data_IF_357211239024
#
_entry.id   IF_357211239024
#
_cell.length_a   1.000
_cell.length_b   1.000
_cell.length_c   1.000
_cell.angle_alpha   90.00
_cell.angle_beta   90.00
_cell.angle_gamma   90.00
#
_symmetry.space_group_name_H-M   'P 1'
#
loop_
_entity.id
_entity.type
_entity.pdbx_description
1 polymer ?
#
# COMPACT_ATOMS: atom_id res chain seq x y z
N UNK A 1 -15.76 -44.20 -16.81
CA UNK A 1 -16.68 -44.04 -16.01
C UNK A 1 -17.31 -43.43 -14.50
N UNK A 2 -16.31 -42.07 -14.44
CA UNK A 2 -16.67 -41.60 -13.33
C UNK A 2 -18.14 -41.33 -12.94
N UNK A 3 -19.42 -41.04 -14.24
CA UNK A 3 -20.71 -40.59 -14.41
C UNK A 3 -21.24 -41.65 -13.45
N UNK A 4 -21.05 -42.47 -13.68
CA UNK A 4 -21.99 -43.94 -13.44
C UNK A 4 -21.32 -43.82 -11.81
N UNK A 5 -20.38 -44.45 -11.52
CA UNK A 5 -19.80 -43.88 -9.78
C UNK A 5 -20.23 -42.87 -8.77
N UNK A 6 -20.42 -41.43 -9.76
CA UNK A 6 -21.63 -39.97 -9.18
C UNK A 6 -22.60 -40.48 -8.77
N UNK A 7 -23.07 -41.01 -9.74
CA UNK A 7 -24.48 -41.43 -10.00
C UNK A 7 -25.34 -42.50 -8.85
N UNK A 8 -24.50 -43.43 -8.61
CA UNK A 8 -24.50 -44.69 -7.89
C UNK A 8 -24.28 -44.02 -6.55
N UNK A 9 -23.80 -42.86 -5.84
CA UNK A 9 -23.06 -42.48 -5.13
C UNK A 9 -24.37 -42.13 -4.57
N UNK A 10 -24.48 -41.20 -5.70
CA UNK A 10 -25.97 -40.13 -5.17
C UNK A 10 -27.14 -41.07 -5.18
N UNK A 11 -27.25 -41.90 -6.07
CA UNK A 11 -28.91 -42.23 -6.39
C UNK A 11 -29.63 -42.68 -4.94
N UNK A 12 -29.13 -42.48 -3.77
CA UNK A 12 -29.65 -42.85 -2.21
C UNK A 12 -29.47 -41.40 -1.47
N UNK A 13 -29.80 -40.32 -1.99
CA UNK A 13 -29.45 -39.45 -1.16
C UNK A 13 -31.02 -39.08 -0.51
N UNK A 14 -31.09 -38.95 0.70
CA UNK A 14 -32.49 -38.75 1.57
C UNK A 14 -32.83 -37.44 1.61
N UNK A 15 -33.69 -37.07 1.92
CA UNK A 15 -34.18 -35.75 1.39
C UNK A 15 -33.32 -34.60 2.27
N UNK A 16 -33.19 -35.39 3.87
CA UNK A 16 -32.67 -34.99 5.01
C UNK A 16 -30.77 -34.62 4.61
N UNK A 17 -30.37 -35.33 4.05
CA UNK A 17 -29.20 -34.92 3.41
C UNK A 17 -28.63 -33.84 2.38
N UNK A 18 -29.73 -34.12 1.32
CA UNK A 18 -30.12 -33.28 0.56
C UNK A 18 -30.19 -31.74 1.52
N UNK A 19 -30.94 -31.92 2.13
CA UNK A 19 -31.36 -30.67 3.12
C UNK A 19 -29.57 -29.77 3.78
N UNK A 20 -29.16 -31.01 4.77
CA UNK A 20 -27.43 -30.63 5.23
C UNK A 20 -26.86 -30.06 4.30
N UNK A 21 -26.59 -30.65 3.07
CA UNK A 21 -25.74 -30.22 1.71
C UNK A 21 -26.35 -28.89 1.18
N UNK A 22 -27.61 -28.58 1.32
CA UNK A 22 -28.12 -27.11 0.73
C UNK A 22 -27.39 -26.39 1.87
N UNK A 23 -27.73 -26.38 3.07
CA UNK A 23 -27.52 -25.44 4.08
C UNK A 23 -26.04 -25.60 3.87
N UNK A 24 -24.92 -26.69 3.89
CA UNK A 24 -23.51 -26.69 4.46
C UNK A 24 -22.68 -25.60 2.86
N UNK A 25 -23.55 -25.63 1.60
CA UNK A 25 -23.37 -25.03 1.07
C UNK A 25 -23.50 -23.72 0.79
N UNK A 26 -24.57 -23.28 1.54
CA UNK A 26 -25.32 -21.65 2.02
C UNK A 26 -23.94 -21.21 2.48
N UNK A 27 -23.48 -21.92 3.59
CA UNK A 27 -22.81 -21.94 4.74
C UNK A 27 -21.57 -21.61 4.01
N UNK A 28 -21.30 -22.06 3.47
CA UNK A 28 -20.35 -22.12 2.36
C UNK A 28 -19.63 -20.70 1.45
N UNK A 29 -20.82 -20.42 1.18
CA UNK A 29 -20.56 -19.04 0.19
C UNK A 29 -20.82 -18.11 1.28
N UNK A 30 -21.75 -17.91 2.09
CA UNK A 30 -21.74 -17.33 2.90
C UNK A 30 -19.96 -16.37 3.56
N UNK A 31 -19.49 -17.62 4.20
CA UNK A 31 -18.12 -17.69 4.66
C UNK A 31 -16.66 -17.16 3.48
N UNK A 32 -17.43 -17.70 2.30
CA UNK A 32 -16.78 -17.02 1.14
C UNK A 32 -16.67 -15.96 0.72
N UNK A 33 -17.82 -15.20 0.79
CA UNK A 33 -18.24 -13.42 0.63
C UNK A 33 -18.24 -13.17 1.35
N UNK A 34 -18.21 -12.87 3.07
CA UNK A 34 -18.01 -12.27 4.15
C UNK A 34 -16.16 -12.38 3.85
N UNK A 35 -15.27 -13.49 3.93
CA UNK A 35 -14.09 -13.93 3.83
C UNK A 35 -13.47 -11.91 2.73
N UNK A 36 -14.57 -12.38 1.62
CA UNK A 36 -14.07 -11.75 0.35
C UNK A 36 -14.10 -10.05 0.77
N UNK A 37 -14.68 -9.76 1.87
CA UNK A 37 -14.24 -8.20 2.58
C UNK A 37 -15.35 -7.50 1.38
N UNK A 38 -15.02 -5.79 1.85
CA UNK A 38 -16.29 -5.55 0.65
C UNK A 38 -15.68 -4.79 -0.54
N UNK A 39 -16.86 -4.49 -1.30
CA UNK A 39 -16.46 -4.12 -2.81
C UNK A 39 -16.51 -2.42 -2.93
N UNK A 40 -14.99 -2.34 -3.89
CA UNK A 40 -15.21 -0.71 -4.02
C UNK A 40 -16.16 -0.57 -5.03
N UNK A 41 -17.42 0.78 -4.64
CA UNK A 41 -18.35 1.06 -5.67
C UNK A 41 -17.75 2.30 -6.13
N UNK A 42 -16.77 3.49 -5.98
CA UNK A 42 -16.39 4.44 -6.70
C UNK A 42 -15.55 4.36 -7.40
N UNK A 43 -16.08 5.16 -8.69
CA UNK A 43 -15.68 5.40 -10.13
C UNK A 43 -15.03 6.17 -10.18
N UNK A 44 -13.09 6.57 -10.68
CA UNK A 44 -12.62 7.18 -10.83
C UNK A 44 -12.74 7.49 -12.52
N UNK A 45 -12.23 8.62 -12.81
CA UNK A 45 -12.24 8.57 -14.56
C UNK A 45 -10.60 8.90 -14.63
N UNK A 46 -10.28 8.00 -15.21
CA UNK A 46 -8.13 7.61 -15.65
C UNK A 46 -8.04 7.38 -17.31
N UNK A 47 -8.90 8.43 -17.84
CA UNK A 47 -8.52 8.88 -19.21
C UNK A 47 -7.36 9.76 -19.07
N UNK A 48 -6.64 9.44 -19.44
CA UNK A 48 -5.03 10.35 -19.40
C UNK A 48 -3.98 10.34 -18.37
N UNK A 49 -4.73 9.90 -17.05
CA UNK A 49 -3.64 9.47 -16.00
C UNK A 49 -2.73 8.63 -16.34
N UNK A 50 -1.71 8.76 -15.66
CA UNK A 50 -0.56 7.76 -15.17
C UNK A 50 -0.24 7.53 -13.62
N UNK A 51 -0.60 6.03 -13.51
CA UNK A 51 -0.44 5.29 -12.39
C UNK A 51 1.05 4.91 -12.24
N UNK A 52 1.88 4.63 -11.20
CA UNK A 52 3.10 4.35 -11.23
C UNK A 52 3.04 2.98 -10.25
N UNK A 53 3.06 1.65 -10.61
CA UNK A 53 3.06 0.75 -9.57
C UNK A 53 4.60 0.12 -9.32
N UNK A 54 5.08 0.77 -8.30
CA UNK A 54 6.19 0.15 -7.88
C UNK A 54 6.36 -1.00 -6.44
N UNK A 55 5.87 -1.89 -7.20
CA UNK A 55 5.72 -3.18 -6.53
C UNK A 55 6.00 -4.67 -6.95
N UNK A 56 6.82 -5.86 -5.73
CA UNK A 56 6.58 -6.76 -6.82
C UNK A 56 5.98 -7.29 -7.63
N UNK A 57 6.21 -8.71 -8.37
CA UNK A 57 4.91 -9.22 -8.94
C UNK A 57 4.42 -9.95 -8.42
N UNK A 58 3.52 -9.32 -7.17
CA UNK A 58 3.04 -10.83 -6.67
C UNK A 58 0.96 -10.50 -7.60
N UNK A 59 0.36 -12.06 -6.97
CA UNK A 59 -0.83 -12.23 -7.34
C UNK A 59 -1.56 -11.02 -7.29
N UNK A 60 -1.64 -10.21 -6.55
CA UNK A 60 -2.55 -8.80 -5.80
C UNK A 60 -2.41 -7.82 -6.64
N UNK A 61 -0.75 -7.68 -7.32
CA UNK A 61 -0.40 -6.92 -7.69
C UNK A 61 -0.77 -6.64 -9.35
N UNK A 62 -0.81 -7.78 -9.67
CA UNK A 62 -0.49 -8.40 -11.34
C UNK A 62 -2.53 -8.34 -11.66
N UNK A 63 -3.27 -8.84 -10.87
CA UNK A 63 -4.54 -8.52 -10.86
C UNK A 63 -5.27 -7.39 -10.83
N UNK A 64 -4.30 -6.40 -9.59
CA UNK A 64 -4.81 -4.81 -9.79
C UNK A 64 -4.37 -4.27 -11.66
N UNK A 65 -2.92 -4.33 -11.74
CA UNK A 65 -2.85 -3.84 -13.22
C UNK A 65 -3.96 -4.50 -14.22
N UNK A 66 -4.36 -5.71 -13.90
CA UNK A 66 -5.49 -6.19 -14.86
C UNK A 66 -7.00 -5.57 -14.73
N UNK A 67 -6.71 -5.39 -13.40
CA UNK A 67 -8.43 -4.71 -13.45
C UNK A 67 -8.54 -2.81 -13.51
N UNK A 68 -7.09 -2.60 -13.66
CA UNK A 68 -6.95 -0.89 -13.66
C UNK A 68 -7.34 -0.85 -15.40
N UNK A 69 -6.61 -1.72 -15.95
CA UNK A 69 -6.61 -1.83 -17.78
C UNK A 69 -7.84 -1.97 -18.59
N UNK A 70 -8.72 -3.11 -17.80
CA UNK A 70 -9.80 -3.46 -18.11
C UNK A 70 -11.09 -2.30 -17.50
N UNK A 71 -10.95 -1.25 -16.86
CA UNK A 71 -11.53 -0.07 -17.37
C UNK A 71 -12.11 0.30 -18.02
N UNK A 72 -13.49 1.14 -18.12
CA UNK A 72 -13.91 1.56 -19.41
C UNK A 72 -12.88 2.74 -19.86
N UNK A 73 -12.43 3.52 -19.17
CA UNK A 73 -11.17 4.05 -19.54
C UNK A 73 -10.10 4.08 -18.49
N UNK A 74 -9.04 3.55 -18.94
CA UNK A 74 -7.68 2.63 -18.62
C UNK A 74 -6.89 3.91 -18.51
N UNK A 75 -6.12 3.78 -17.22
CA UNK A 75 -5.09 4.90 -17.33
C UNK A 75 -3.47 4.10 -17.43
N UNK A 76 -2.82 5.07 -18.24
CA UNK A 76 -1.12 4.42 -18.27
C UNK A 76 -0.62 4.24 -17.36
N UNK A 77 -0.19 2.82 -17.37
CA UNK A 77 0.36 2.19 -16.64
C UNK A 77 1.86 2.02 -16.62
N UNK A 78 2.87 2.55 -15.49
CA UNK A 78 4.34 2.39 -15.45
C UNK A 78 4.45 1.47 -14.10
N UNK A 79 5.14 -0.03 -14.43
CA UNK A 79 5.22 -0.62 -13.71
C UNK A 79 6.70 -0.88 -13.12
N UNK A 80 7.02 -0.49 -11.93
CA UNK A 80 8.34 -0.42 -11.27
C UNK A 80 8.58 -2.00 -10.48
N UNK A 81 9.21 -3.27 -10.86
CA UNK A 81 9.41 -4.19 -10.00
C UNK A 81 10.65 -4.17 -9.26
N UNK A 82 11.23 -4.16 -8.05
CA UNK A 82 12.11 -4.42 -7.52
C UNK A 82 13.50 -5.52 -8.06
N UNK A 83 13.44 -5.44 -9.53
CA UNK A 83 14.58 -6.52 -10.23
C UNK A 83 15.45 -5.40 -10.67
N UNK A 84 16.69 -6.22 -10.92
CA UNK A 84 17.60 -5.48 -11.64
C UNK A 84 17.64 -5.94 -12.97
N UNK A 85 18.14 -4.84 -14.30
CA UNK A 85 17.77 -5.59 -15.55
C UNK A 85 19.21 -6.76 -16.26
N UNK A 86 18.70 -7.55 -17.49
CA UNK A 86 17.36 -7.67 -17.85
C UNK A 86 16.55 -8.55 -17.24
N UNK A 87 14.81 -7.94 -17.30
CA UNK A 87 13.67 -8.27 -16.70
C UNK A 87 13.68 -9.82 -16.85
N UNK A 88 13.14 -10.37 -16.10
CA UNK A 88 12.72 -11.99 -16.39
C UNK A 88 11.80 -12.09 -17.66
N UNK A 89 12.20 -13.23 -18.69
CA UNK A 89 11.39 -13.29 -19.45
C UNK A 89 9.50 -13.93 -19.43
N UNK A 90 9.61 -14.70 -18.35
CA UNK A 90 8.27 -15.18 -17.70
C UNK A 90 7.12 -14.03 -17.18
N UNK A 91 8.27 -12.68 -16.49
CA UNK A 91 7.13 -11.67 -16.29
C UNK A 91 6.81 -10.76 -17.31
N UNK A 92 7.41 -10.87 -18.43
CA UNK A 92 7.44 -9.85 -19.45
C UNK A 92 6.29 -10.38 -20.38
N UNK A 93 6.40 -12.26 -20.58
CA UNK A 93 5.25 -13.24 -21.22
C UNK A 93 3.76 -12.43 -20.20
N UNK A 94 3.72 -12.45 -19.06
CA UNK A 94 2.91 -12.42 -18.10
C UNK A 94 1.85 -10.75 -18.43
N UNK A 95 2.88 -10.34 -18.34
CA UNK A 95 2.55 -8.64 -18.79
C UNK A 95 2.00 -8.28 -20.48
N UNK A 96 2.39 -9.06 -20.95
CA UNK A 96 2.28 -9.48 -22.39
C UNK A 96 0.97 -9.67 -22.71
N UNK A 97 0.57 -10.98 -21.83
CA UNK A 97 -0.90 -11.61 -22.03
C UNK A 97 -1.84 -10.30 -21.13
N UNK A 98 -2.03 -9.72 -20.23
CA UNK A 98 -2.39 -9.34 -19.24
C UNK A 98 -2.74 -8.09 -20.38
N UNK A 99 -1.95 -7.52 -20.82
CA UNK A 99 -1.70 -6.27 -22.26
C UNK A 99 -2.69 -6.44 -22.71
N UNK A 100 -2.54 -7.64 -23.73
CA UNK A 100 -3.11 -8.13 -24.80
C UNK A 100 -5.01 -8.75 -24.52
N UNK A 101 -5.07 -8.97 -23.01
CA UNK A 101 -6.30 -9.11 -22.85
C UNK A 101 -7.21 -7.77 -22.68
N UNK A 102 -6.35 -6.71 -22.16
CA UNK A 102 -7.41 -5.65 -21.94
C UNK A 102 -7.22 -5.32 -23.14
N UNK A 103 -6.19 -5.12 -24.35
CA UNK A 103 -6.23 -4.50 -25.46
C UNK A 103 -7.95 -4.85 -26.31
N UNK A 104 -7.68 -6.00 -26.31
CA UNK A 104 -9.10 -6.92 -26.77
C UNK A 104 -10.68 -6.06 -26.33
N UNK A 105 -10.52 -5.97 -25.32
CA UNK A 105 -11.66 -4.67 -24.78
C UNK A 105 -11.59 -3.67 -25.00
N UNK A 106 -10.04 -2.92 -24.99
CA UNK A 106 -10.06 -1.29 -24.92
C UNK A 106 -8.36 -1.16 -25.61
N UNK A 107 -8.42 -0.73 -26.42
CA UNK A 107 -7.30 0.30 -27.29
C UNK A 107 -6.54 1.11 -26.88
N UNK A 108 -7.22 1.39 -25.96
CA UNK A 108 -6.63 2.75 -25.15
C UNK A 108 -5.39 2.26 -23.73
N UNK A 109 -5.95 0.71 -23.75
CA UNK A 109 -4.70 0.23 -22.31
C UNK A 109 -3.37 0.69 -22.98
N UNK A 110 -2.57 0.93 -21.80
CA UNK A 110 -1.11 1.45 -21.90
C UNK A 110 -0.71 0.52 -20.65
N UNK A 111 0.13 -0.45 -21.14
CA UNK A 111 1.12 -1.22 -19.99
C UNK A 111 2.67 -1.08 -20.48
N UNK A 112 3.20 -0.10 -19.48
CA UNK A 112 4.95 0.01 -19.60
C UNK A 112 5.78 -0.62 -18.68
N UNK A 113 6.64 -1.60 -18.79
CA UNK A 113 7.73 -2.02 -17.53
C UNK A 113 9.11 -1.41 -17.65
N UNK A 114 9.56 -1.08 -16.43
CA UNK A 114 11.02 -0.64 -16.47
C UNK A 114 11.64 -1.16 -14.94
N UNK A 115 12.89 -2.22 -14.85
CA UNK A 115 13.38 -2.49 -13.50
C UNK A 115 13.84 -1.14 -12.99
N UNK A 116 13.23 -1.53 -11.74
CA UNK A 116 13.68 -0.33 -10.53
C UNK A 116 14.43 -1.00 -9.71
N UNK A 117 15.59 -1.73 -9.56
CA UNK A 117 16.39 -2.20 -8.22
C UNK A 117 16.42 -1.55 -6.75
N UNK A 118 16.15 -1.77 -5.97
CA UNK A 118 16.13 -1.51 -4.99
C UNK A 118 17.72 -0.82 -3.74
N UNK A 119 18.60 -0.21 -4.62
CA UNK A 119 19.60 0.49 -5.00
C UNK A 119 19.76 1.60 -4.90
N UNK A 120 20.46 3.07 -4.12
CA UNK A 120 20.41 4.11 -4.71
C UNK A 120 20.41 4.25 -6.28
N UNK A 121 21.70 3.45 -6.66
CA UNK A 121 21.76 3.56 -8.04
C UNK A 121 20.64 3.72 -9.00
N UNK A 122 19.67 2.66 -8.54
CA UNK A 122 18.64 2.50 -9.63
C UNK A 122 17.51 3.51 -9.60
N UNK A 123 17.86 3.69 -8.39
CA UNK A 123 16.50 5.39 -8.17
C UNK A 123 17.18 6.18 -9.18
N UNK A 124 18.77 6.74 -8.86
CA UNK A 124 19.64 7.68 -9.44
C UNK A 124 18.96 7.58 -11.15
N UNK A 125 19.23 6.83 -11.51
CA UNK A 125 19.67 6.12 -13.06
C UNK A 125 18.11 6.21 -13.49
N UNK A 126 16.89 6.19 -12.98
CA UNK A 126 15.64 5.93 -12.90
C UNK A 126 15.51 7.62 -13.13
N UNK A 127 15.45 8.14 -12.19
CA UNK A 127 15.28 9.44 -12.25
C UNK A 127 15.76 11.16 -13.16
N UNK A 128 17.01 9.77 -13.73
CA UNK A 128 17.92 10.44 -14.90
C UNK A 128 16.75 10.39 -15.85
N UNK A 129 16.40 9.19 -15.89
CA UNK A 129 15.51 8.69 -17.08
C UNK A 129 14.42 9.58 -17.34
N UNK A 130 13.79 9.91 -15.84
CA UNK A 130 12.49 9.89 -16.02
C UNK A 130 12.38 11.75 -16.36
N UNK A 131 13.33 12.38 -16.21
CA UNK A 131 13.62 13.90 -16.08
C UNK A 131 14.22 14.02 -17.85
N UNK A 132 15.05 13.39 -17.99
CA UNK A 132 15.65 13.19 -19.38
C UNK A 132 14.66 13.46 -20.60
N UNK A 133 13.79 13.33 -20.18
CA UNK A 133 12.46 13.13 -21.53
C UNK A 133 12.39 14.68 -22.31
N UNK A 134 12.50 14.58 -23.29
CA UNK A 134 12.12 15.98 -24.57
C UNK A 134 10.85 16.84 -24.06
N UNK A 135 10.68 17.60 -23.83
CA UNK A 135 9.88 18.99 -23.64
C UNK A 135 8.80 18.92 -24.38
N UNK A 136 9.14 18.31 -25.93
CA UNK A 136 8.42 17.96 -26.93
C UNK A 136 7.45 17.18 -26.61
N UNK A 137 7.44 15.83 -26.26
CA UNK A 137 7.00 14.99 -25.90
C UNK A 137 6.23 14.85 -24.40
N UNK A 138 6.35 15.64 -23.32
CA UNK A 138 6.01 15.27 -22.00
C UNK A 138 4.55 16.60 -21.46
N UNK A 139 5.24 17.61 -22.76
CA UNK A 139 4.63 19.45 -22.70
C UNK A 139 5.43 19.61 -21.25
N UNK A 140 4.72 21.19 -21.00
CA UNK A 140 6.06 21.59 -20.52
C UNK A 140 5.85 21.89 -18.65
N UNK A 141 4.58 20.89 -18.20
CA UNK A 141 4.89 20.54 -16.97
C UNK A 141 5.37 18.99 -16.77
N UNK A 142 6.33 18.25 -17.81
CA UNK A 142 6.84 17.06 -17.53
C UNK A 142 5.81 15.74 -17.43
N UNK A 143 6.70 14.88 -17.48
CA UNK A 143 5.56 13.30 -17.46
C UNK A 143 4.56 13.46 -16.09
N UNK A 144 3.68 13.04 -16.35
CA UNK A 144 2.09 13.69 -15.24
C UNK A 144 2.33 12.28 -14.59
N UNK A 145 2.41 12.46 -13.25
CA UNK A 145 1.75 11.58 -12.37
C UNK A 145 0.28 11.76 -11.76
N UNK A 146 -0.70 10.79 -11.52
CA UNK A 146 -1.78 10.93 -11.35
C UNK A 146 -1.57 9.83 -9.47
N UNK A 147 -0.89 9.17 -9.77
CA UNK A 147 -1.19 8.43 -9.08
C UNK A 147 0.50 7.31 -8.43
N UNK A 148 1.19 6.82 -7.30
CA UNK A 148 1.92 5.91 -7.08
C UNK A 148 1.39 5.03 -6.07
N UNK A 149 1.71 3.98 -6.57
CA UNK A 149 1.28 2.69 -5.58
C UNK A 149 2.81 1.94 -4.96
N UNK A 150 2.92 1.76 -3.89
CA UNK A 150 4.05 1.49 -3.18
C UNK A 150 3.85 -0.02 -3.00
N UNK A 151 3.83 -0.77 -3.27
CA UNK A 151 2.89 -2.36 -3.42
C UNK A 151 4.57 -3.26 -2.46
N UNK A 152 5.44 -2.93 -2.21
CA UNK A 152 6.76 -3.36 -1.29
C UNK A 152 6.47 -3.75 -0.08
N UNK A 153 6.81 -4.60 1.16
CA UNK A 153 6.63 -4.47 2.24
C UNK A 153 5.86 -4.50 3.39
N UNK A 154 4.51 -5.11 2.40
CA UNK A 154 3.30 -5.91 3.26
C UNK A 154 3.34 -6.86 3.34
N UNK A 155 4.25 -7.82 2.74
CA UNK A 155 4.57 -9.18 2.55
C UNK A 155 4.93 -9.58 3.81
N UNK A 156 4.82 -10.81 4.32
CA UNK A 156 5.33 -11.55 5.56
C UNK A 156 6.65 -12.56 4.89
N UNK A 157 7.70 -12.11 4.40
CA UNK A 157 8.58 -12.95 3.96
C UNK A 157 9.96 -13.14 4.69
N UNK A 158 10.57 -14.47 5.18
CA UNK A 158 11.57 -15.07 5.24
C UNK A 158 12.87 -14.25 5.10
N UNK A 159 12.68 -13.76 3.95
CA UNK A 159 14.10 -12.70 3.83
C UNK A 159 14.22 -11.30 4.20
N UNK A 160 13.23 -10.82 5.58
CA UNK A 160 13.47 -10.37 6.49
C UNK A 160 14.56 -10.67 7.48
N UNK A 161 14.86 -11.56 8.00
CA UNK A 161 16.30 -12.79 8.33
C UNK A 161 17.12 -12.84 7.81
N UNK A 162 17.21 -12.82 6.53
CA UNK A 162 18.11 -12.41 5.29
C UNK A 162 18.85 -11.19 5.80
N UNK A 163 20.41 -11.58 6.05
CA UNK A 163 21.40 -10.32 5.93
C UNK A 163 21.03 -9.31 4.45
N UNK A 164 21.05 -8.28 4.61
CA UNK A 164 21.00 -7.30 3.33
C UNK A 164 22.32 -7.40 2.45
N UNK A 165 21.94 -8.11 0.95
CA UNK A 165 23.61 -7.85 0.37
C UNK A 165 24.12 -6.52 0.26
N UNK A 166 25.16 -6.85 0.18
CA UNK A 166 25.75 -4.94 0.30
C UNK A 166 24.88 -4.26 -0.63
N UNK A 167 25.03 -3.28 -0.51
CA UNK A 167 24.66 -1.89 -1.49
C UNK A 167 22.64 -2.07 -1.69
N UNK A 168 22.09 -2.99 -1.54
CA UNK A 168 20.51 -3.59 -1.39
C UNK A 168 20.12 -2.84 -0.06
N UNK A 169 19.07 -1.47 -0.53
CA UNK A 169 18.59 -0.89 0.45
C UNK A 169 17.05 -1.81 0.64
N UNK A 170 16.85 -1.22 2.27
CA UNK A 170 15.72 -1.70 2.79
C UNK A 170 14.96 -1.14 1.94
N UNK A 171 13.25 -1.57 2.82
CA UNK A 171 11.78 -1.23 1.78
C UNK A 171 11.66 0.51 2.67
N UNK A 172 12.12 0.84 3.47
CA UNK A 172 11.52 2.42 3.96
C UNK A 172 12.43 3.06 3.65
N UNK A 173 14.29 2.86 3.26
CA UNK A 173 14.85 3.47 2.44
C UNK A 173 14.57 3.80 1.70
N UNK A 174 14.36 2.53 0.65
CA UNK A 174 14.36 2.59 -0.87
C UNK A 174 13.01 3.58 -1.03
N UNK A 175 11.83 3.41 -0.18
CA UNK A 175 10.53 4.16 -0.29
C UNK A 175 10.54 5.56 0.10
N UNK A 176 11.48 6.25 0.86
CA UNK A 176 11.86 7.33 1.21
C UNK A 176 12.56 8.06 0.20
N UNK A 177 13.35 7.58 -0.04
CA UNK A 177 14.79 8.38 -1.37
C UNK A 177 13.75 8.31 -2.31
N UNK A 178 13.04 7.36 -3.01
CA UNK A 178 12.27 7.32 -4.54
C UNK A 178 11.28 8.13 -4.15
N UNK A 179 10.82 8.51 -3.10
CA UNK A 179 9.45 9.93 -2.83
C UNK A 179 9.92 10.98 -2.99
N UNK A 180 10.81 11.31 -2.02
CA UNK A 180 11.84 12.61 -1.90
C UNK A 180 12.33 13.33 -3.45
N UNK A 181 13.21 11.84 -3.80
CA UNK A 181 13.72 12.25 -5.12
C UNK A 181 12.33 11.91 -6.27
N UNK A 182 11.49 11.95 -6.22
CA UNK A 182 9.91 12.02 -7.12
C UNK A 182 9.16 13.45 -6.71
N UNK A 183 9.78 14.21 -5.72
CA UNK A 183 8.71 15.08 -4.77
C UNK A 183 9.22 17.10 -6.13
N UNK A 184 10.13 16.85 -6.57
CA UNK A 184 10.42 18.06 -7.18
C UNK A 184 9.53 17.94 -8.41
N UNK A 185 8.87 16.81 -9.28
CA UNK A 185 8.25 16.00 -9.68
C UNK A 185 6.85 17.04 -9.63
N UNK A 186 6.27 15.79 -8.62
CA UNK A 186 4.42 16.30 -7.99
C UNK A 186 4.59 17.72 -7.33
N UNK A 187 5.45 18.62 -6.83
CA UNK A 187 5.43 19.77 -6.20
C UNK A 187 5.27 20.65 -7.97
N UNK A 188 5.57 20.38 -8.71
CA UNK A 188 5.18 21.50 -10.39
C UNK A 188 3.77 21.04 -10.49
N UNK A 189 3.05 19.68 -9.97
CA UNK A 189 2.03 19.84 -10.71
C UNK A 189 0.95 20.95 -10.40
N UNK A 190 0.41 21.11 -11.44
CA UNK A 190 -1.42 22.11 -10.99
C UNK A 190 -1.68 21.45 -9.67
N UNK A 191 -2.55 22.72 -9.09
CA UNK A 191 -2.66 22.56 -8.06
C UNK A 191 -4.55 21.70 -8.10
N UNK A 192 -5.06 21.96 -8.97
CA UNK A 192 -6.21 21.15 -9.02
C UNK A 192 -5.94 19.37 -9.30
N UNK A 193 -4.88 19.46 -9.55
CA UNK A 193 -4.61 17.85 -9.82
C UNK A 193 -4.56 17.08 -8.37
N UNK A 194 -5.35 15.95 -8.32
CA UNK A 194 -5.34 15.11 -6.76
C UNK A 194 -4.44 14.25 -6.93
N UNK A 195 -3.45 14.01 -6.61
CA UNK A 195 -2.49 12.86 -6.61
C UNK A 195 -1.94 12.01 -5.59
N UNK A 196 -2.37 11.50 -5.70
CA UNK A 196 -2.54 9.99 -4.91
C UNK A 196 -1.31 9.10 -4.74
N UNK A 197 -0.52 8.88 -3.12
CA UNK A 197 0.45 8.29 -3.13
C UNK A 197 0.14 6.92 -2.06
N UNK A 198 -0.02 6.08 -2.87
CA UNK A 198 -1.06 5.00 -1.90
C UNK A 198 0.31 3.74 -1.51
N UNK A 199 0.54 3.68 0.13
CA UNK A 199 1.44 2.59 0.67
C UNK A 199 0.62 1.66 0.82
N UNK A 200 0.64 -0.01 0.76
CA UNK A 200 0.64 -1.10 1.22
C UNK A 200 1.12 -1.23 2.60
N UNK A 201 0.07 -1.35 3.64
CA UNK A 201 0.81 -2.13 4.98
C UNK A 201 0.23 -3.54 5.11
N UNK A 202 0.82 -4.12 5.57
CA UNK A 202 0.42 -5.37 6.53
C UNK A 202 -0.92 -5.74 7.26
N UNK A 203 -1.40 -6.86 7.26
CA UNK A 203 -2.67 -6.86 8.21
C UNK A 203 -1.91 -7.39 9.60
N UNK A 204 -0.53 -7.47 9.65
CA UNK A 204 0.33 -8.27 10.79
C UNK A 204 0.95 -6.63 11.85
N UNK A 205 0.71 -5.32 11.02
CA UNK A 205 0.90 -4.10 11.85
C UNK A 205 0.32 -4.33 13.77
N UNK A 206 -0.75 -4.43 13.68
CA UNK A 206 -1.22 -4.88 14.98
C UNK A 206 -0.74 -5.78 15.52
N UNK A 207 0.05 -6.45 15.69
CA UNK A 207 0.63 -7.80 16.57
C UNK A 207 1.67 -7.26 16.94
N UNK A 208 2.52 -5.76 16.55
CA UNK A 208 3.65 -5.20 16.93
C UNK A 208 3.21 -4.33 17.51
N UNK A 209 2.14 -3.59 17.79
CA UNK A 209 1.46 -2.58 18.54
C UNK A 209 1.99 -2.62 20.27
N UNK A 210 1.92 -4.06 21.25
CA UNK A 210 2.56 -4.14 22.27
C UNK A 210 3.83 -3.66 22.65
N UNK A 211 4.58 -3.92 21.50
CA UNK A 211 5.89 -3.60 21.81
C UNK A 211 6.58 -1.91 21.22
N UNK A 212 5.61 -1.30 20.82
CA UNK A 212 5.40 0.16 20.79
C UNK A 212 4.99 1.00 22.36
N UNK A 213 3.80 0.31 22.84
CA UNK A 213 3.34 0.80 24.13
C UNK A 213 4.23 0.44 25.43
N UNK A 214 4.94 -1.14 25.15
CA UNK A 214 6.25 -0.92 26.67
C UNK A 214 7.44 -0.11 26.63
N UNK A 215 7.68 0.43 25.45
CA UNK A 215 8.45 1.76 24.89
C UNK A 215 8.30 3.13 25.97
N UNK A 216 7.06 2.98 26.19
CA UNK A 216 6.33 4.60 27.06
C UNK A 216 6.39 4.07 28.65
N UNK A 217 6.73 3.16 29.11
CA UNK A 217 6.57 2.81 30.54
C UNK A 217 7.62 2.35 31.80
N UNK A 218 9.39 1.22 31.02
CA UNK A 218 9.76 1.16 32.36
C UNK A 218 10.92 1.04 31.46
N UNK A 219 11.97 1.21 29.94
CA UNK A 219 12.82 0.60 29.93
C UNK A 219 14.15 1.68 29.93
N UNK A 220 14.55 1.60 31.61
CA UNK A 220 15.62 2.08 31.67
C UNK A 220 16.85 1.09 32.69
N UNK A 221 16.02 -0.10 33.06
CA UNK A 221 16.15 -1.17 33.68
C UNK A 221 16.28 -2.60 33.88
N UNK A 222 15.46 -3.00 32.56
CA UNK A 222 15.25 -4.13 32.14
C UNK A 222 15.56 -5.00 30.38
N UNK A 223 17.00 -5.29 30.31
CA UNK A 223 16.85 -5.53 28.63
C UNK A 223 16.24 -7.40 29.48
N UNK A 224 14.93 -7.17 28.99
CA UNK A 224 14.05 -8.35 29.22
C UNK A 224 15.21 -9.00 28.11
N UNK A 225 14.28 -10.76 27.91
CA UNK A 225 15.14 -11.27 26.51
C UNK A 225 14.10 -11.00 25.70
N UNK A 226 14.35 -10.30 24.86
CA UNK A 226 13.31 -10.04 23.56
C UNK A 226 13.32 -11.41 22.77
N UNK A 227 11.77 -11.81 23.17
CA UNK A 227 11.38 -13.56 22.96
C UNK A 227 12.04 -13.35 20.93
N UNK A 228 12.43 -14.55 20.64
CA UNK A 228 12.89 -14.77 19.08
C UNK A 228 12.28 -14.15 18.81
N UNK A 229 12.45 -12.46 17.45
CA UNK A 229 11.74 -12.43 17.03
C UNK A 229 10.38 -13.11 16.03
N UNK A 230 9.41 -13.17 15.87
CA UNK A 230 9.01 -13.43 15.25
C UNK A 230 8.79 -12.89 13.52
N UNK A 231 8.23 -13.61 12.82
CA UNK A 231 8.39 -13.34 11.28
C UNK A 231 7.55 -11.86 11.28
N UNK A 232 6.08 -12.84 11.77
CA UNK A 232 4.73 -11.80 11.77
C UNK A 232 5.34 -10.42 12.56
N UNK A 233 5.56 -10.92 13.82
CA UNK A 233 6.01 -9.19 14.92
C UNK A 233 7.11 -8.32 13.94
N UNK A 234 8.29 -8.87 13.52
CA UNK A 234 9.40 -8.21 12.90
C UNK A 234 8.39 -7.77 11.45
N UNK A 235 7.98 -8.11 10.98
CA UNK A 235 7.05 -7.42 9.86
C UNK A 235 5.97 -6.38 10.35
N UNK A 236 5.32 -6.49 11.29
CA UNK A 236 4.29 -5.72 11.91
C UNK A 236 4.95 -4.47 12.47
N UNK A 237 6.24 -4.61 13.27
CA UNK A 237 7.01 -3.61 13.77
C UNK A 237 7.25 -2.35 12.42
N UNK A 238 8.07 -3.28 11.06
CA UNK A 238 8.02 -2.44 9.75
C UNK A 238 6.90 -1.88 9.57
N UNK A 239 6.08 -2.46 9.46
CA UNK A 239 4.86 -1.78 8.81
C UNK A 239 4.08 -0.75 10.22
N UNK A 240 4.39 -0.56 11.29
CA UNK A 240 4.17 0.58 11.94
C UNK A 240 4.76 1.56 11.87
N UNK A 241 6.48 1.31 11.98
CA UNK A 241 7.19 2.63 11.47
C UNK A 241 6.75 3.20 10.11
N UNK A 242 6.53 1.97 9.01
CA UNK A 242 5.86 2.75 7.88
C UNK A 242 5.18 3.61 8.30
N UNK A 243 3.88 3.21 8.51
CA UNK A 243 2.53 4.03 8.97
C UNK A 243 2.96 5.40 9.61
N UNK A 244 3.85 5.37 10.59
CA UNK A 244 4.44 6.91 11.04
C UNK A 244 4.90 7.62 10.31
N UNK A 245 5.91 7.29 9.73
CA UNK A 245 7.03 7.60 8.17
C UNK A 245 5.63 8.52 7.49
N UNK A 246 4.70 7.77 6.77
CA UNK A 246 3.78 8.11 6.19
C UNK A 246 2.85 9.12 6.55
N UNK A 247 2.43 8.88 7.73
CA UNK A 247 1.32 10.11 8.18
C UNK A 247 2.22 11.44 8.37
N UNK A 248 3.97 11.60 8.68
CA UNK A 248 4.78 12.35 8.77
C UNK A 248 4.76 12.90 7.38
N UNK A 249 5.21 12.04 6.33
CA UNK A 249 5.60 12.28 4.85
C UNK A 249 3.97 13.55 4.73
N UNK A 250 2.55 12.95 5.36
CA UNK A 250 1.77 13.82 4.93
C UNK A 250 2.04 15.32 5.08
N UNK A 251 2.34 15.22 6.07
CA UNK A 251 2.60 16.43 7.29
C UNK A 251 3.21 17.44 6.39
N UNK A 252 4.94 16.70 6.12
CA UNK A 252 5.93 17.52 5.30
C UNK A 252 5.20 18.21 3.80
N UNK A 253 4.39 17.26 2.93
CA UNK A 253 3.51 17.53 2.01
C UNK A 253 2.72 18.89 2.34
N UNK A 254 1.92 18.44 3.34
CA UNK A 254 0.67 19.74 3.49
C UNK A 254 1.60 21.31 4.19
N UNK A 255 2.88 21.37 4.72
CA UNK A 255 3.60 22.25 4.96
C UNK A 255 4.46 22.95 3.95
N UNK A 256 4.61 22.07 2.79
CA UNK A 256 5.54 22.27 1.92
C UNK A 256 4.55 23.10 0.98
N UNK A 257 3.11 22.94 1.03
CA UNK A 257 2.07 23.76 -0.23
C UNK A 257 1.64 25.08 0.52
N UNK A 258 1.63 24.67 2.33
CA UNK A 258 1.54 26.27 2.73
C UNK A 258 2.41 27.35 2.24
N UNK A 259 3.77 26.20 2.45
CA UNK A 259 4.90 27.80 1.90
C UNK A 259 4.72 28.16 0.49
N UNK A 260 4.40 27.34 -0.20
CA UNK A 260 3.76 27.86 -1.64
C UNK A 260 3.08 28.58 -1.33
N UNK A 261 1.95 28.43 -1.19
CA UNK A 261 0.95 29.51 -0.71
C UNK A 261 0.55 30.95 0.05
N UNK A 262 2.47 30.96 0.76
CA UNK A 262 2.53 32.17 2.02
C UNK A 262 1.79 32.17 3.23
N UNK A 263 1.36 30.71 3.09
CA UNK A 263 0.05 30.40 4.40
C UNK A 263 1.42 30.38 5.58
N UNK A 264 2.33 30.27 5.65
CA UNK A 264 3.24 29.79 7.27
C UNK A 264 3.54 31.17 7.78
N UNK A 265 2.66 31.03 9.02
CA UNK A 265 2.60 32.61 10.00
C UNK A 265 4.10 32.43 10.98
N UNK A 266 4.75 33.19 11.25
CA UNK A 266 5.66 33.34 12.69
C UNK A 266 4.76 33.50 13.76
N UNK A 267 4.72 32.24 14.43
CA UNK A 267 4.41 32.04 16.02
C UNK A 267 5.77 32.65 16.89
N UNK A 268 5.50 33.40 17.98
CA UNK A 268 6.14 33.65 19.06
C UNK A 268 6.66 32.20 19.87
N UNK A 269 7.82 31.81 20.05
CA UNK A 269 8.05 30.39 20.73
C UNK A 269 7.90 30.62 22.35
N UNK A 270 7.37 29.88 22.60
CA UNK A 270 7.05 29.75 24.15
C UNK A 270 8.44 29.70 25.08
N UNK A 271 9.46 28.80 24.52
CA UNK A 271 10.26 28.41 25.29
C UNK A 271 11.27 29.40 25.35
N UNK A 272 11.79 30.06 23.59
CA UNK A 272 12.78 31.09 23.40
C UNK A 272 12.30 32.52 22.38
N UNK A 273 11.97 33.28 23.39
CA UNK A 273 11.17 34.43 22.70
C UNK A 273 11.60 35.25 21.45
N UNK A 274 13.36 35.26 21.49
CA UNK A 274 13.70 35.59 19.90
C UNK A 274 13.89 34.40 19.04
N UNK A 275 13.41 33.30 18.94
CA UNK A 275 12.73 32.11 17.90
C UNK A 275 11.61 32.93 17.34
N UNK A 276 11.30 32.77 16.17
CA UNK A 276 9.69 32.83 15.91
C UNK A 276 9.25 31.20 15.32
N UNK A 277 8.42 30.43 15.73
CA UNK A 277 8.03 29.22 15.32
C UNK A 277 7.15 29.47 13.73
N UNK A 278 7.81 29.13 13.24
CA UNK A 278 7.20 28.87 11.45
C UNK A 278 5.78 27.95 11.58
N UNK A 279 4.35 28.35 12.47
CA UNK A 279 3.39 27.63 11.91
C UNK A 279 2.70 27.39 11.11
N UNK A 280 2.27 26.08 10.72
CA UNK A 280 1.36 26.31 9.05
C UNK A 280 0.09 26.22 9.46
N UNK A 281 -0.84 26.82 9.08
CA UNK A 281 -2.14 26.76 8.78
C UNK A 281 -3.21 25.74 8.44
N UNK A 282 -3.46 25.09 9.29
CA UNK A 282 -4.21 23.72 9.54
C UNK A 282 -5.36 23.75 8.16
N UNK A 283 -5.88 24.79 7.94
CA UNK A 283 -7.05 24.77 6.98
C UNK A 283 -6.43 24.04 5.28
N UNK A 284 -5.03 24.74 5.27
CA UNK A 284 -3.99 24.14 3.87
C UNK A 284 -4.18 22.65 3.94
N UNK A 285 -4.25 22.10 3.15
CA UNK A 285 -3.62 20.77 2.68
C UNK A 285 -3.67 20.93 1.12
N UNK A 286 -2.55 19.84 1.12
CA UNK A 286 -1.61 19.88 -0.15
C UNK A 286 -2.71 18.75 -1.02
N UNK A 287 -2.59 19.05 -2.25
CA UNK A 287 -2.89 18.86 -3.55
C UNK A 287 -2.69 17.18 -4.09
N UNK A 288 -0.94 16.88 -3.13
CA UNK A 288 -0.80 15.24 -3.15
C UNK A 288 -1.10 14.82 -2.11
N UNK A 289 -1.36 13.48 -1.74
CA UNK A 289 -2.30 12.92 -0.85
C UNK A 289 -1.46 11.45 -0.61
N UNK A 290 -0.89 11.46 0.82
CA UNK A 290 -0.42 9.92 1.16
C UNK A 290 -1.37 9.28 1.84
N UNK A 291 -2.23 8.16 1.60
CA UNK A 291 -2.75 7.44 2.04
C UNK A 291 -2.24 5.53 2.01
N UNK A 292 -2.36 5.19 3.56
CA UNK A 292 -1.80 3.86 3.49
C UNK A 292 -3.04 2.84 3.31
N UNK A 293 -3.02 1.87 2.78
CA UNK A 293 -3.92 0.74 2.74
C UNK A 293 -3.26 -0.57 3.22
N UNK A 294 -3.98 -0.63 4.39
CA UNK A 294 -4.14 -2.35 5.10
C UNK A 294 -4.69 -3.42 4.21
N UNK A 295 -3.50 -4.04 3.66
CA UNK A 295 -4.18 -5.31 3.10
C UNK A 295 -4.80 -6.41 4.10
N UNK A 296 -5.29 -7.03 3.25
CA UNK A 296 -6.14 -8.47 3.77
C UNK A 296 -4.95 -9.25 4.24
N UNK A 297 -5.59 -10.72 4.74
CA UNK A 297 -4.73 -11.92 4.97
C UNK A 297 -4.46 -12.50 3.73
N UNK A 298 -4.08 -11.98 2.20
CA UNK A 298 -3.94 -12.77 1.19
C UNK A 298 -2.76 -13.62 1.87
N UNK A 299 -3.60 -14.94 0.71
CA UNK A 299 -2.37 -16.36 0.82
C UNK A 299 -1.17 -16.40 0.53
N UNK A 300 -0.61 -15.87 -0.48
CA UNK A 300 0.52 -16.17 -1.17
C UNK A 300 1.60 -15.25 -0.06
N UNK A 301 1.22 -13.83 -0.03
CA UNK A 301 1.58 -12.67 0.29
C UNK A 301 2.07 -12.63 1.92
N UNK A 302 1.23 -13.02 2.71
CA UNK A 302 1.15 -13.02 4.24
C UNK A 302 0.69 -14.36 4.63
N UNK A 303 -0.31 -14.77 4.68
CA UNK A 303 -0.54 -16.27 5.30
C UNK A 303 0.77 -17.30 4.88
N UNK A 304 1.34 -17.57 3.88
CA UNK A 304 2.32 -18.68 3.19
C UNK A 304 3.46 -18.13 4.29
N UNK A 305 3.72 -16.82 3.78
CA UNK A 305 4.92 -16.47 4.62
C UNK A 305 4.80 -16.95 6.21
N UNK A 306 3.76 -16.32 7.09
CA UNK A 306 3.49 -16.46 8.01
C UNK A 306 3.93 -17.58 8.59
N UNK A 307 3.29 -19.10 7.62
CA UNK A 307 3.07 -20.59 7.82
C UNK A 307 4.42 -21.50 7.72
N UNK A 308 4.93 -20.93 6.54
CA UNK A 308 5.92 -22.05 5.80
C UNK A 308 7.35 -21.93 6.19
N UNK A 309 7.42 -21.86 7.35
CA UNK A 309 9.29 -21.58 8.18
C UNK A 309 9.76 -23.27 8.39
N UNK A 310 9.13 -24.31 8.36
CA UNK A 310 9.40 -25.50 9.01
C UNK A 310 8.22 -26.79 7.87
N UNK A 311 9.25 -27.41 7.95
CA UNK A 311 8.22 -29.44 7.37
C UNK A 311 7.06 -29.74 7.74
N UNK A 312 6.61 -29.47 9.14
CA UNK A 312 5.33 -29.72 9.56
C UNK A 312 4.68 -28.68 9.36
N UNK A 313 4.78 -27.56 8.93
CA UNK A 313 3.67 -26.58 8.31
C UNK A 313 3.58 -26.21 7.15
N UNK A 314 4.48 -27.16 6.73
CA UNK A 314 4.46 -27.03 4.78
C UNK A 314 3.35 -27.97 5.04
N UNK A 315 3.52 -28.92 5.51
CA UNK A 315 2.57 -30.58 5.33
C UNK A 315 1.02 -30.03 6.12
N UNK A 316 1.40 -29.02 6.85
CA UNK A 316 -0.28 -28.43 7.71
C UNK A 316 -0.66 -27.62 6.82
N UNK A 317 0.32 -26.76 5.48
CA UNK A 317 -0.14 -26.10 4.50
C UNK A 317 -0.72 -26.96 3.55
N UNK A 318 -0.72 -27.86 3.45
CA UNK A 318 -1.44 -29.03 2.33
C UNK A 318 -2.57 -29.04 2.64
N UNK A 319 -2.74 -29.72 3.82
CA UNK A 319 -3.69 -30.47 4.58
C UNK A 319 -5.03 -29.11 4.52
N UNK A 320 -4.47 -27.74 5.15
CA UNK A 320 -5.40 -26.98 5.40
C UNK A 320 -5.93 -26.03 3.97
N UNK A 321 -5.02 -25.92 2.84
CA UNK A 321 -5.30 -25.65 1.95
C UNK A 321 -6.91 -24.97 1.77
N UNK A 322 -7.74 -26.16 1.34
CA UNK A 322 -9.20 -26.03 0.99
C UNK A 322 -9.55 -24.98 2.04
N UNK A 323 -9.41 -25.04 3.75
CA UNK A 323 -9.88 -24.11 4.29
C UNK A 323 -9.68 -22.85 4.27
N UNK A 324 -7.74 -22.65 3.85
CA UNK A 324 -7.15 -21.26 3.73
C UNK A 324 -7.97 -20.89 2.62
N UNK A 325 -8.18 -21.38 1.48
CA UNK A 325 -8.83 -21.15 0.29
C UNK A 325 -10.58 -20.51 0.66
N UNK A 326 -10.94 -21.06 1.29
CA UNK A 326 -12.36 -20.11 2.20
C UNK A 326 -12.04 -19.19 2.50
N UNK A 327 -11.35 -19.30 3.68
CA UNK A 327 -11.09 -18.05 4.68
C UNK A 327 -10.21 -17.26 4.44
N UNK A 328 -9.69 -17.21 3.10
CA UNK A 328 -8.51 -15.86 2.53
C UNK A 328 -9.47 -15.20 1.27
N UNK A 329 -9.57 -14.47 0.87
CA UNK A 329 -9.46 -13.40 0.39
C UNK A 329 -8.81 -13.71 -1.27
N UNK A 330 -9.14 -13.46 -2.81
CA UNK A 330 -9.07 -13.55 -3.95
C UNK A 330 -8.33 -12.42 -3.56
N UNK A 331 -7.04 -12.05 -4.91
CA UNK A 331 -6.49 -11.38 -5.17
C UNK A 331 -7.41 -10.44 -5.93
N UNK A 332 -8.71 -10.86 -6.53
CA UNK A 332 -9.25 -9.62 -6.85
C UNK A 332 -10.48 -8.98 -5.98
N UNK A 333 -10.46 -9.53 -4.75
CA UNK A 333 -11.47 -8.92 -3.26
C UNK A 333 -10.21 -8.42 -2.27
N UNK A 334 -8.86 -8.59 -2.43
CA UNK A 334 -7.79 -7.67 -2.14
C UNK A 334 -7.25 -6.22 -2.61
N UNK A 335 -7.50 -6.46 -3.75
CA UNK A 335 -7.16 -4.97 -4.67
C UNK A 335 -8.57 -4.25 -4.29
N UNK A 336 -9.75 -4.56 -3.97
CA UNK A 336 -10.80 -3.30 -3.42
C UNK A 336 -10.35 -2.31 -2.67
N UNK A 337 -9.56 -2.35 -1.70
CA UNK A 337 -8.81 -1.57 -0.54
C UNK A 337 -8.34 -0.63 -1.97
N UNK A 338 -7.62 -0.89 -2.84
CA UNK A 338 -6.14 -0.47 -2.97
C UNK A 338 -7.24 0.92 -3.99
N UNK A 339 -8.42 -0.14 -5.12
CA UNK A 339 -8.84 0.86 -6.16
C UNK A 339 -9.90 2.14 -4.80
N UNK A 340 -10.22 1.38 -4.15
CA UNK A 340 -11.27 2.64 -3.27
C UNK A 340 -9.76 3.44 -3.14
N UNK A 341 -8.75 3.50 -2.36
CA UNK A 341 -8.03 4.59 -2.46
C UNK A 341 -7.42 5.15 -3.10
N UNK A 342 -7.72 5.10 -4.41
CA UNK A 342 -7.79 5.13 -5.83
C UNK A 342 -8.35 6.20 -6.50
N UNK A 343 -9.78 5.79 -6.18
CA UNK A 343 -11.20 5.55 -6.90
C UNK A 343 -11.75 6.91 -5.82
N UNK A 344 -11.80 7.02 -4.62
CA UNK A 344 -12.83 7.02 -3.52
C UNK A 344 -12.98 8.86 -3.87
N UNK A 345 -13.96 9.62 -3.49
CA UNK A 345 -13.74 11.14 -3.86
C UNK A 345 -12.79 11.37 -2.92
N UNK A 346 -11.98 13.09 -2.66
CA UNK A 346 -11.41 13.47 -2.03
C UNK A 346 -12.43 13.94 -0.69
N UNK A 347 -12.35 13.66 0.61
CA UNK A 347 -12.57 13.98 1.86
C UNK A 347 -12.42 15.42 2.21
N UNK A 348 -13.83 16.26 2.48
CA UNK A 348 -13.38 17.89 3.03
C UNK A 348 -14.03 17.73 4.07
N UNK A 349 -12.90 17.87 5.18
CA UNK A 349 -13.48 17.37 6.90
C UNK A 349 -13.34 16.70 7.26
N UNK A 350 -13.49 16.88 8.82
CA UNK A 350 -12.95 15.89 9.92
C UNK A 350 -13.97 14.76 9.45
N UNK A 351 -13.73 13.69 10.12
CA UNK A 351 -14.69 12.33 9.99
C UNK A 351 -15.91 12.77 11.54
N UNK A 352 -17.08 13.31 11.32
CA UNK A 352 -17.70 13.39 12.39
C UNK A 352 -18.41 11.87 12.85
N UNK A 353 -17.78 11.59 14.17
CA UNK A 353 -18.37 10.35 14.85
C UNK A 353 -19.67 10.38 15.97
N UNK A 354 -20.48 11.27 15.52
CA UNK A 354 -21.33 11.79 16.49
C UNK A 354 -22.46 10.72 15.15
N UNK A 355 -23.10 9.68 15.73
CA UNK A 355 -24.29 9.19 15.20
C UNK A 355 -24.99 10.27 14.75
N UNK A 356 -25.30 10.84 13.60
CA UNK A 356 -26.51 11.07 13.07
C UNK A 356 -27.74 9.99 13.35
N UNK A 357 -28.25 10.23 14.26
CA UNK A 357 -30.27 9.99 14.33
C UNK A 357 -30.56 10.17 12.68
N UNK A 358 -30.99 9.04 12.54
CA UNK A 358 -31.72 9.11 10.90
C UNK A 358 -33.17 9.77 10.76
N UNK A 359 -32.79 11.52 10.54
CA UNK A 359 -33.94 12.06 10.67
C UNK A 359 -34.34 11.78 9.02
N UNK A 360 -35.75 10.96 9.07
CA UNK A 360 -36.36 10.62 7.87
C UNK A 360 -36.11 9.33 6.72
N UNK A 361 -35.58 8.75 7.19
CA UNK A 361 -35.11 7.43 6.28
C UNK A 361 -34.36 7.27 5.35
N UNK A 362 -33.55 7.82 5.16
CA UNK A 362 -32.19 8.14 4.19
C UNK A 362 -31.04 6.92 5.00
N UNK A 363 -30.67 5.85 4.38
CA UNK A 363 -29.67 5.66 4.97
C UNK A 363 -28.65 5.90 5.42
N UNK A 364 -27.99 5.40 6.22
CA UNK A 364 -26.94 5.90 7.32
C UNK A 364 -25.80 5.98 6.29
N UNK A 365 -25.20 6.61 5.53
CA UNK A 365 -24.58 6.59 4.92
C UNK A 365 -23.12 6.91 5.72
N UNK A 366 -22.20 5.52 5.47
CA UNK A 366 -21.05 5.58 6.31
C UNK A 366 -20.37 6.20 5.79
N UNK A 367 -19.91 7.23 6.58
CA UNK A 367 -18.64 8.84 6.55
C UNK A 367 -17.36 8.03 6.21
N UNK A 368 -17.45 7.10 6.72
CA UNK A 368 -15.82 6.33 6.52
C UNK A 368 -15.81 5.83 5.12
N UNK A 369 -17.06 5.82 4.25
CA UNK A 369 -16.76 5.37 2.75
C UNK A 369 -17.14 6.83 2.21
N UNK A 370 -17.08 7.62 2.01
CA UNK A 370 -17.68 8.69 1.39
C UNK A 370 -16.56 9.49 1.07
N UNK A 371 -15.23 9.38 1.49
CA UNK A 371 -13.97 9.82 0.45
C UNK A 371 -12.85 9.73 1.63
N UNK A 372 -11.52 9.78 0.48
CA UNK A 372 -10.13 9.49 1.23
C UNK A 372 -10.04 11.57 1.64
N UNK A 373 -8.61 11.93 2.53
CA UNK A 373 -8.24 12.58 2.61
C UNK A 373 -6.76 11.69 2.70
N UNK A 374 -5.50 13.41 2.88
CA UNK A 374 -4.11 12.91 2.90
C UNK A 374 -4.09 12.62 4.13
N UNK A 375 -2.93 11.51 5.03
CA UNK A 375 -2.86 10.84 5.67
C UNK A 375 -3.84 9.59 6.18
N UNK A 376 -5.25 9.59 5.87
CA UNK A 376 -6.16 8.35 6.03
C UNK A 376 -5.00 6.97 5.83
N UNK A 377 -5.97 6.24 6.85
CA UNK A 377 -6.09 4.73 6.49
C UNK A 377 -6.80 3.87 6.11
N UNK A 378 -6.45 3.18 4.98
CA UNK A 378 -8.18 2.03 4.19
C UNK A 378 -7.81 0.84 4.65
N UNK A 379 -8.83 0.36 5.10
CA UNK A 379 -9.61 -1.03 5.09
C UNK A 379 -10.59 -1.04 4.98
N UNK A 380 -10.73 -2.76 4.08
CA UNK A 380 -11.82 -3.38 3.32
C UNK A 380 -12.73 -2.03 2.63
N UNK A 381 -12.48 -1.06 1.80
CA UNK A 381 -13.03 0.06 1.47
C UNK A 381 -13.31 1.07 2.12
N UNK A 382 -13.19 0.92 3.87
CA UNK A 382 -13.46 2.18 4.24
C UNK A 382 -12.15 3.26 4.93
N UNK A 383 -12.51 3.94 6.02
CA UNK A 383 -11.19 5.23 6.63
C UNK A 383 -11.12 4.28 7.59
N UNK A 384 -10.48 3.48 8.14
CA UNK A 384 -9.99 3.24 9.76
C UNK A 384 -9.06 4.18 10.54
N UNK A 385 -9.51 4.49 11.83
CA UNK A 385 -8.91 4.95 13.09
C UNK A 385 -7.83 4.31 13.29
N UNK A 386 -6.37 4.91 13.28
CA UNK A 386 -5.42 4.39 14.04
C UNK A 386 -5.40 4.72 15.52
N UNK A 387 -4.90 3.68 16.58
CA UNK A 387 -4.66 3.78 18.45
C UNK A 387 -3.68 5.12 18.25
N UNK A 388 -4.29 6.09 19.16
CA UNK A 388 -3.63 6.93 19.29
C UNK A 388 -1.89 6.99 19.58
N UNK A 389 -1.55 6.10 19.67
CA UNK A 389 0.34 6.05 19.69
C UNK A 389 0.54 6.23 18.27
N UNK A 390 0.12 5.88 17.25
CA UNK A 390 0.36 6.08 15.88
C UNK A 390 0.09 7.38 14.94
N UNK A 391 -0.64 7.88 16.53
CA UNK A 391 -0.57 9.75 16.04
C UNK A 391 0.51 10.32 16.78
N UNK A 392 1.34 10.11 17.67
CA UNK A 392 2.01 11.16 17.91
C UNK A 392 3.02 11.50 16.91
N UNK A 393 3.18 13.21 16.79
CA UNK A 393 3.85 13.68 16.11
C UNK A 393 5.38 13.53 16.19
N UNK A 394 6.10 13.41 17.41
CA UNK A 394 7.37 13.10 17.80
C UNK A 394 8.17 12.09 17.35
N UNK A 395 7.21 10.90 17.97
CA UNK A 395 7.61 10.19 17.57
C UNK A 395 8.24 9.80 15.69
N UNK A 396 7.02 10.41 15.32
CA UNK A 396 6.88 9.88 13.96
C UNK A 396 8.03 10.87 13.78
N UNK A 397 8.33 12.08 14.05
CA UNK A 397 9.52 13.08 13.24
C UNK A 397 10.77 12.16 13.58
N UNK A 398 10.89 12.08 14.77
CA UNK A 398 12.27 11.31 15.24
C UNK A 398 12.84 9.57 14.23
N UNK A 399 11.47 9.33 13.67
CA UNK A 399 11.80 7.79 12.64
C UNK A 399 12.48 8.86 11.67
N UNK A 400 11.56 9.82 11.19
CA UNK A 400 12.14 10.40 9.93
C UNK A 400 13.12 11.22 9.38
N UNK A 401 13.89 11.64 10.84
CA UNK A 401 15.16 12.33 10.57
C UNK A 401 16.32 11.60 11.19
N UNK A 402 16.26 9.81 11.66
CA UNK A 402 16.72 8.52 11.71
C UNK A 402 16.51 7.85 9.99
N UNK A 403 15.77 7.80 9.33
CA UNK A 403 15.85 7.24 8.41
C UNK A 403 16.58 8.34 7.16
N UNK A 404 15.91 9.91 6.99
CA UNK A 404 16.61 10.65 6.53
C UNK A 404 18.59 10.72 6.21
N UNK A 405 18.71 10.46 7.27
CA UNK A 405 19.98 10.25 7.94
C UNK A 405 20.64 9.11 7.68
N UNK A 406 20.07 7.72 7.81
CA UNK A 406 20.65 6.13 6.95
C UNK A 406 20.74 6.59 5.60
N UNK A 407 19.25 7.43 4.85
CA UNK A 407 19.88 7.39 3.77
C UNK A 407 20.90 7.94 3.16
N UNK A 408 20.88 9.32 3.84
CA UNK A 408 21.77 10.02 3.57
C UNK A 408 23.21 9.37 3.33
N UNK A 409 23.81 9.12 4.26
CA UNK A 409 25.00 8.18 4.56
C UNK A 409 24.94 6.93 3.48
N UNK A 410 23.90 6.10 2.92
CA UNK A 410 23.53 5.08 1.74
C UNK A 410 23.80 5.77 0.59
N UNK A 411 23.08 6.81 0.10
CA UNK A 411 23.66 7.84 -1.02
C UNK A 411 25.40 8.17 -0.99
N UNK A 412 26.00 8.86 -0.01
CA UNK A 412 27.30 9.08 0.27
C UNK A 412 28.15 8.03 -0.11
N UNK A 413 27.71 6.59 0.40
CA UNK A 413 28.79 5.62 0.31
C UNK A 413 28.96 5.18 -1.28
N UNK A 414 27.39 4.67 -1.60
CA UNK A 414 27.48 4.59 -3.46
C UNK A 414 28.09 5.60 -4.16
N UNK A 415 28.14 6.88 -3.74
CA UNK A 415 28.75 7.85 -4.77
C UNK A 415 30.73 7.70 -4.94
N UNK A 416 31.10 6.88 -3.46
CA UNK A 416 32.29 6.89 -3.06
C UNK A 416 32.87 5.88 -3.76
N UNK A 417 31.91 4.65 -3.98
CA UNK A 417 32.23 3.36 -4.47
C UNK A 417 32.12 3.19 -6.29
N UNK A 418 31.74 4.47 -6.51
CA UNK A 418 31.58 5.08 -8.01
C UNK A 418 33.23 5.81 -8.46
N UNK A 419 33.51 6.34 -7.49
CA UNK A 419 35.25 6.66 -7.84
C UNK A 419 36.49 6.09 -7.62
N UNK A 420 36.12 5.01 -6.73
CA UNK A 420 37.28 3.72 -7.28
C UNK A 420 36.73 3.02 -8.50
#
# INVERSE_FOLDING_TARGET
>A
MPVHSLASAFGNITTSQLVFGAISFAVVVFVKTWAGGRKCTWERDWKGKMILVVAPPTPTILTLMDTLLHLPSPPQILFLPPLTSPLPESLLTLLHTIRLSATSSNPAAQLHCEPLPSTPRGITEFMQKWNSAPVQMVGEGGRRIDSIILGKGWEVSPSSFIPKKEGEWGNEEFKFHFLTSLLPTLLRSPAERDIRIVQLISPTWSAALPSLMNITVEDTKSKSKIRKDDLVNSTGRRNLNSLLLFHHFQLILDTLEAAQRGKIKPVPNPEKPDERLKVRDGHVKSNVKAISVIMPWARDEVLKGSLVGSWLSQVSWILFYPLILLITPSPKSSVQSILFALSAPVRQGIIDETPKVADQGKEVVDQRRNGVAGGDVVRDCAVVDLPPVLSDPALAKALYDELEKEVEKGVKRSKEQKAE
#
